data_IF_781173154023
#
_entry.id   IF_781173154023
#
_cell.length_a   1.000
_cell.length_b   1.000
_cell.length_c   1.000
_cell.angle_alpha   90.00
_cell.angle_beta   90.00
_cell.angle_gamma   90.00
#
_symmetry.space_group_name_H-M   'P 1'
#
loop_
_entity.id
_entity.type
_entity.pdbx_description
1 polymer ?
#
# COMPACT_ATOMS: atom_id res chain seq x y z
N UNK A 1 3.01 8.59 9.33
CA UNK A 1 3.21 9.37 8.06
C UNK A 1 1.61 9.23 7.31
N UNK A 2 0.86 9.63 6.92
CA UNK A 2 -0.59 9.40 6.15
C UNK A 2 -0.63 8.92 4.77
N UNK A 3 -0.19 8.07 4.05
CA UNK A 3 0.50 7.62 3.21
C UNK A 3 -0.85 6.63 3.35
N UNK A 4 -1.77 6.94 1.81
CA UNK A 4 -3.05 6.23 1.85
C UNK A 4 -4.35 5.89 2.83
N UNK A 5 -4.31 7.18 3.71
CA UNK A 5 -4.41 7.30 4.33
C UNK A 5 -6.46 7.39 4.42
N UNK A 6 -6.50 8.62 3.11
CA UNK A 6 -7.88 8.80 3.12
C UNK A 6 -7.91 8.30 1.40
N UNK A 7 -8.93 7.47 1.14
CA UNK A 7 -9.65 6.63 -0.39
C UNK A 7 -11.28 7.37 -0.81
N UNK A 8 -11.34 8.07 -1.85
CA UNK A 8 -12.52 8.48 -1.90
C UNK A 8 -13.18 7.30 -3.16
N UNK A 9 -14.37 6.94 -3.22
CA UNK A 9 -14.75 6.46 -4.04
C UNK A 9 -16.11 5.28 -3.47
N UNK A 10 -16.60 4.96 -4.32
CA UNK A 10 -18.39 3.69 -3.60
C UNK A 10 -17.55 2.45 -2.93
N UNK A 11 -18.41 2.02 -2.29
CA UNK A 11 -17.98 0.72 -1.68
C UNK A 11 -17.46 -0.40 -2.79
N UNK A 12 -18.45 -0.69 -4.30
CA UNK A 12 -17.76 -1.95 -4.97
C UNK A 12 -16.56 -1.32 -5.68
N UNK A 13 -16.14 -0.11 -5.55
CA UNK A 13 -14.99 0.03 -6.58
C UNK A 13 -13.91 -0.08 -5.46
N UNK A 14 -14.00 0.36 -4.25
CA UNK A 14 -13.54 0.62 -2.80
C UNK A 14 -12.66 -0.99 -2.84
N UNK A 15 -13.66 -2.27 -2.88
CA UNK A 15 -13.73 -3.26 -2.49
C UNK A 15 -12.69 -4.41 -3.26
N UNK A 16 -12.24 -3.28 -4.45
CA UNK A 16 -11.03 -3.67 -5.32
C UNK A 16 -9.59 -2.49 -5.45
N UNK A 17 -9.81 -1.87 -4.22
CA UNK A 17 -8.95 -0.68 -4.37
C UNK A 17 -7.44 -1.77 -2.81
N UNK A 18 -6.70 -2.09 -2.80
CA UNK A 18 -5.87 -2.43 -1.00
C UNK A 18 -4.75 -1.85 -1.68
N UNK A 19 -4.19 -0.93 -0.84
CA UNK A 19 -2.67 -0.91 -0.55
C UNK A 19 -2.01 -1.27 0.24
N UNK A 20 -0.57 -1.94 0.40
CA UNK A 20 0.74 -2.21 1.34
C UNK A 20 1.62 -2.00 1.20
N UNK A 21 2.05 -1.74 2.22
CA UNK A 21 3.37 -1.35 2.56
C UNK A 21 4.12 -1.93 3.46
N UNK A 22 5.35 -1.70 2.63
CA UNK A 22 6.53 -2.60 3.77
C UNK A 22 7.36 -1.59 4.69
N UNK A 23 7.68 -1.12 5.61
CA UNK A 23 8.46 -0.42 6.26
C UNK A 23 9.12 -0.78 6.99
N UNK A 24 10.93 -0.54 7.23
CA UNK A 24 11.24 -0.64 8.39
C UNK A 24 11.57 0.56 9.11
N UNK A 25 12.28 0.21 10.33
CA UNK A 25 11.79 1.72 11.27
C UNK A 25 12.85 2.09 11.97
N UNK A 26 13.53 3.30 11.68
CA UNK A 26 14.00 3.79 12.42
C UNK A 26 14.10 3.53 13.73
N UNK A 27 15.42 3.30 14.02
CA UNK A 27 15.97 3.03 15.60
C UNK A 27 15.36 1.26 15.91
N UNK A 28 14.66 1.04 14.94
CA UNK A 28 14.62 -0.48 15.80
C UNK A 28 14.96 -1.51 14.31
N UNK A 29 14.67 -1.54 13.22
CA UNK A 29 15.38 -2.48 12.39
C UNK A 29 15.41 -1.95 10.90
N UNK A 30 16.02 -0.64 10.92
CA UNK A 30 16.25 -0.35 9.68
C UNK A 30 17.43 -0.54 9.47
N UNK A 31 19.19 -0.91 9.75
CA UNK A 31 19.59 -1.33 9.76
C UNK A 31 20.13 -3.09 9.47
N UNK A 32 20.58 -3.40 8.72
CA UNK A 32 19.89 -5.16 7.61
C UNK A 32 18.82 -5.18 7.72
N UNK A 33 18.20 -4.36 7.09
CA UNK A 33 16.80 -4.66 6.62
C UNK A 33 16.95 -5.09 5.30
N UNK A 34 17.82 -4.48 4.51
CA UNK A 34 18.12 -4.86 3.04
C UNK A 34 17.59 -6.26 2.96
N UNK A 35 18.40 -7.44 3.18
CA UNK A 35 17.73 -8.79 2.67
C UNK A 35 16.56 -9.45 3.10
N UNK A 36 16.04 -8.27 3.94
CA UNK A 36 14.35 -9.08 4.64
C UNK A 36 13.46 -8.40 3.63
N UNK A 37 13.60 -7.15 3.65
CA UNK A 37 12.96 -6.43 2.50
C UNK A 37 13.08 -7.14 0.81
N UNK A 38 13.99 -7.59 0.92
CA UNK A 38 14.33 -8.03 -0.55
C UNK A 38 12.99 -9.37 -1.06
N UNK A 39 14.05 -10.10 0.75
CA UNK A 39 12.27 -11.54 0.39
C UNK A 39 11.27 -11.51 0.56
N UNK A 40 10.95 -9.96 1.33
CA UNK A 40 9.14 -9.59 0.75
C UNK A 40 8.79 -9.37 -0.37
N UNK A 41 9.93 -8.66 -0.87
CA UNK A 41 9.79 -8.06 -2.54
C UNK A 41 9.45 -9.38 -3.51
N UNK A 42 10.64 -10.08 -3.05
CA UNK A 42 10.08 -11.45 -3.98
C UNK A 42 9.37 -12.25 -3.73
N UNK A 43 8.64 -12.17 -2.59
CA UNK A 43 6.69 -13.09 -2.33
C UNK A 43 6.01 -12.11 -3.03
N UNK A 44 5.75 -10.83 -3.14
CA UNK A 44 5.26 -9.81 -3.45
C UNK A 44 5.07 -9.78 -4.75
N UNK A 45 5.99 -10.35 -5.79
CA UNK A 45 6.07 -10.22 -7.01
C UNK A 45 5.55 -11.41 -7.66
N UNK A 46 4.90 -12.91 -6.77
CA UNK A 46 4.45 -14.11 -7.13
C UNK A 46 3.19 -13.56 -6.36
N UNK A 47 2.65 -13.36 -6.07
CA UNK A 47 1.53 -12.65 -5.83
C UNK A 47 0.38 -11.79 -6.56
N UNK A 48 1.59 -11.20 -7.90
CA UNK A 48 1.02 -10.42 -8.82
C UNK A 48 0.29 -9.31 -8.48
N UNK A 49 0.69 -8.02 -7.99
CA UNK A 49 -0.12 -7.12 -7.64
C UNK A 49 -0.14 -6.43 -8.67
N UNK A 50 -1.49 -5.49 -8.47
CA UNK A 50 -1.46 -4.70 -9.78
C UNK A 50 -0.78 -3.47 -9.74
N UNK A 51 0.38 -3.11 -8.82
CA UNK A 51 1.08 -2.15 -8.90
C UNK A 51 2.35 -2.33 -7.96
N UNK A 52 3.34 -2.01 -7.97
CA UNK A 52 4.09 -2.03 -6.72
C UNK A 52 5.88 -1.42 -7.18
N UNK A 53 6.21 -0.49 -6.42
CA UNK A 53 7.71 -0.01 -6.47
C UNK A 53 8.32 0.12 -5.14
N UNK A 54 9.18 -0.04 -5.03
CA UNK A 54 10.47 0.44 -4.25
C UNK A 54 10.94 2.15 -4.33
N UNK A 55 11.44 2.25 -2.75
CA UNK A 55 11.24 3.80 -2.24
C UNK A 55 12.52 4.16 -2.90
N UNK A 56 14.03 2.91 -3.11
CA UNK A 56 15.16 3.43 -3.65
C UNK A 56 15.47 3.69 -5.36
N UNK A 57 14.56 2.44 -6.01
CA UNK A 57 14.37 2.96 -7.48
C UNK A 57 13.54 3.59 -8.14
N UNK A 58 12.37 4.05 -7.35
CA UNK A 58 11.34 5.13 -7.84
C UNK A 58 10.87 4.86 -8.85
N UNK A 59 10.57 3.26 -9.33
CA UNK A 59 9.95 2.89 -10.78
C UNK A 59 8.88 1.89 -10.48
N UNK A 60 8.22 1.99 -10.91
CA UNK A 60 7.16 1.45 -10.92
C UNK A 60 7.20 0.05 -11.97
N UNK A 61 5.94 -0.64 -11.84
CA UNK A 61 6.32 -1.73 -12.73
C UNK A 61 5.53 -1.32 -14.18
N UNK A 62 4.48 -0.43 -14.22
CA UNK A 62 4.38 0.41 -15.73
C UNK A 62 5.68 0.85 -16.29
N UNK A 63 6.03 0.87 -15.61
CA UNK A 63 7.91 1.64 -15.86
C UNK A 63 8.47 1.02 -16.38
N UNK A 64 8.11 -0.27 -17.60
CA UNK A 64 9.29 -1.00 -18.07
C UNK A 64 10.72 -1.38 -17.17
N UNK A 65 10.50 -1.50 -15.78
CA UNK A 65 11.63 -1.73 -15.51
C UNK A 65 11.28 -3.77 -15.52
N UNK A 66 12.68 -4.45 -15.18
CA UNK A 66 12.64 -5.97 -15.17
C UNK A 66 13.16 -6.17 -13.34
N UNK A 67 12.09 -6.98 -12.87
CA UNK A 67 12.34 -7.33 -11.66
C UNK A 67 13.90 -7.21 -11.12
N UNK A 68 14.36 -7.51 -11.35
CA UNK A 68 16.10 -7.87 -11.38
C UNK A 68 16.88 -6.40 -10.75
N UNK A 69 16.29 -5.60 -11.44
CA UNK A 69 16.95 -4.68 -11.55
C UNK A 69 16.01 -3.36 -10.09
N UNK A 70 15.16 -3.90 -9.46
CA UNK A 70 14.11 -3.74 -8.23
C UNK A 70 14.93 -4.15 -7.46
N UNK A 71 15.00 -5.45 -7.18
CA UNK A 71 15.59 -6.28 -6.82
C UNK A 71 16.86 -5.88 -6.24
N UNK A 72 17.83 -5.47 -7.04
CA UNK A 72 19.19 -5.26 -7.40
C UNK A 72 19.57 -3.46 -6.13
N UNK A 73 18.41 -2.65 -6.50
CA UNK A 73 18.17 -1.16 -5.96
C UNK A 73 17.98 -1.45 -4.24
N UNK A 74 17.57 -2.56 -4.07
CA UNK A 74 17.45 -2.36 -2.28
C UNK A 74 18.32 -2.33 -1.39
N UNK A 75 18.41 -1.54 -0.62
CA UNK A 75 18.98 -0.91 0.65
C UNK A 75 18.51 -1.03 2.06
N UNK A 76 19.00 -1.04 2.70
CA UNK A 76 18.26 -0.73 4.43
C UNK A 76 17.63 0.47 4.61
N UNK A 77 16.60 0.26 5.23
CA UNK A 77 15.54 1.11 4.56
C UNK A 77 14.21 1.73 3.34
N UNK A 78 15.01 0.32 2.98
CA UNK A 78 14.24 0.76 1.41
C UNK A 78 12.43 0.45 1.92
N UNK A 79 11.47 0.89 1.30
CA UNK A 79 10.20 0.46 1.46
C UNK A 79 9.87 0.04 0.00
N UNK A 80 8.44 -0.26 0.51
CA UNK A 80 7.81 -1.01 -0.30
C UNK A 80 6.72 -0.48 -0.81
N UNK A 81 6.12 -0.48 -1.64
CA UNK A 81 4.54 0.46 -1.71
C UNK A 81 4.55 -0.70 -3.37
N UNK A 82 3.08 -1.07 -2.61
CA UNK A 82 2.39 -2.19 -3.66
C UNK A 82 0.52 -1.90 -3.52
N UNK A 83 -0.17 -1.91 -4.72
CA UNK A 83 -1.30 -1.95 -4.62
C UNK A 83 -2.08 -3.49 -5.47
N UNK A 84 -2.91 -3.69 -4.85
CA UNK A 84 -4.00 -4.99 -5.07
C UNK A 84 -5.06 -4.37 -5.36
N UNK A 85 -5.71 -5.46 -6.39
CA UNK A 85 -6.98 -5.35 -7.21
C UNK A 85 -7.59 -6.28 -6.99
N UNK A 86 -7.75 -7.22 -5.85
CA UNK A 86 -7.93 -8.21 -5.74
C UNK A 86 -7.81 -8.71 -4.21
N UNK A 87 -8.96 -8.95 -3.30
CA UNK A 87 -8.79 -9.27 -2.15
C UNK A 87 -7.88 -10.83 -1.61
N UNK A 88 -8.31 -11.91 -2.63
CA UNK A 88 -7.77 -12.98 -2.06
C UNK A 88 -6.21 -12.94 -2.31
N UNK A 89 -5.17 -12.31 -3.53
CA UNK A 89 -4.35 -12.14 -4.00
C UNK A 89 -2.88 -11.29 -2.48
N UNK A 90 -4.43 -9.94 -2.37
CA UNK A 90 -3.55 -9.83 -1.05
C UNK A 90 -3.38 -10.10 0.50
N UNK A 91 -4.69 -11.23 0.30
CA UNK A 91 -4.85 -12.43 1.36
C UNK A 91 -3.50 -13.34 1.64
N UNK A 92 -3.15 -13.87 0.10
CA UNK A 92 -1.88 -14.24 -0.16
C UNK A 92 -0.70 -13.76 0.50
N UNK A 93 -0.91 -12.93 -0.38
CA UNK A 93 0.66 -11.90 0.07
C UNK A 93 0.56 -11.76 1.40
N UNK A 94 -0.22 -11.53 2.55
CA UNK A 94 -0.18 -11.19 3.77
C UNK A 94 0.53 -13.19 4.73
N UNK A 95 -0.19 -13.70 4.19
CA UNK A 95 0.30 -15.25 4.36
C UNK A 95 1.20 -15.52 4.23
N UNK A 96 2.08 -15.33 2.77
CA UNK A 96 3.22 -15.60 2.55
C UNK A 96 4.10 -14.65 3.60
N UNK A 97 4.01 -13.23 4.12
CA UNK A 97 4.73 -12.18 4.55
C UNK A 97 4.64 -13.13 6.29
N UNK A 98 3.71 -13.39 6.45
CA UNK A 98 3.29 -14.03 8.28
C UNK A 98 4.16 -14.82 8.08
N UNK A 99 4.23 -15.95 7.36
CA UNK A 99 5.30 -17.15 7.14
C UNK A 99 6.90 -16.92 6.92
N UNK A 100 6.90 -15.90 6.72
CA UNK A 100 8.61 -15.46 6.33
C UNK A 100 9.07 -14.74 7.18
N UNK A 101 7.74 -14.22 8.43
CA UNK A 101 8.04 -13.43 9.84
C UNK A 101 9.31 -12.81 9.93
N UNK A 102 9.81 -11.67 9.10
CA UNK A 102 11.21 -10.79 8.71
C UNK A 102 10.89 -9.82 10.07
N UNK A 103 9.58 -9.67 10.89
CA UNK A 103 9.71 -8.53 11.51
C UNK A 103 9.64 -7.19 11.28
N UNK A 104 9.52 -7.03 9.78
CA UNK A 104 8.98 -6.13 9.52
C UNK A 104 7.80 -5.18 9.58
N UNK A 105 7.30 -3.75 9.31
CA UNK A 105 5.94 -3.53 9.50
C UNK A 105 5.31 -3.10 7.84
N UNK A 106 4.03 -4.06 8.38
CA UNK A 106 3.53 -4.12 7.25
C UNK A 106 2.41 -3.14 7.91
N UNK A 107 1.84 -2.02 6.87
CA UNK A 107 0.46 -1.66 6.65
C UNK A 107 -0.67 -1.69 5.31
N UNK A 108 -1.82 -1.71 6.20
CA UNK A 108 -2.98 -2.38 4.56
C UNK A 108 -3.95 -1.57 4.74
N UNK A 109 -4.06 -0.78 3.68
CA UNK A 109 -5.23 0.01 3.48
C UNK A 109 -6.35 -0.63 2.36
N UNK A 110 -7.76 -0.21 3.22
CA UNK A 110 -8.45 -0.53 2.11
C UNK A 110 -10.01 -0.38 3.21
N UNK A 111 -11.34 -1.08 2.47
CA UNK A 111 -12.12 -0.98 3.77
C UNK A 111 -12.01 -1.77 4.58
N UNK A 112 -12.27 -1.13 5.96
CA UNK A 112 -11.56 -1.73 7.11
C UNK A 112 -12.32 -3.12 7.60
N UNK A 113 -13.83 -3.04 6.91
CA UNK A 113 -14.58 -4.58 7.53
C UNK A 113 -13.65 -5.64 6.59
N UNK A 114 -13.66 -5.73 5.49
CA UNK A 114 -12.73 -6.31 4.81
C UNK A 114 -11.30 -6.97 4.89
N UNK A 115 -10.74 -5.75 5.62
CA UNK A 115 -9.14 -6.03 5.99
C UNK A 115 -9.23 -6.59 7.42
N UNK A 116 -10.03 -6.46 8.19
CA UNK A 116 -10.56 -6.70 9.39
C UNK A 116 -11.05 -8.36 9.47
N UNK A 117 -11.91 -8.72 8.29
CA UNK A 117 -12.11 -10.17 8.10
C UNK A 117 -11.18 -11.03 8.11
N UNK A 118 -10.02 -10.46 6.35
CA UNK A 118 -9.57 -11.05 6.06
C UNK A 118 -7.71 -11.49 7.16
N UNK A 119 -7.71 -9.93 7.89
CA UNK A 119 -6.57 -10.78 9.08
C UNK A 119 -7.32 -11.71 10.04
N UNK A 120 -8.52 -11.80 10.25
CA UNK A 120 -8.77 -12.50 11.20
C UNK A 120 -9.33 -14.56 10.26
N UNK A 121 -9.12 -14.41 9.48
CA UNK A 121 -9.01 -15.84 8.79
C UNK A 121 -7.70 -15.91 8.77
N UNK A 122 -6.67 -15.09 8.77
CA UNK A 122 -5.39 -16.13 8.71
C UNK A 122 -4.32 -15.38 10.09
N UNK A 123 -5.46 -15.27 10.78
CA UNK A 123 -4.98 -15.21 12.50
C UNK A 123 -4.04 -13.94 12.30
N UNK A 124 -3.88 -13.39 12.34
CA UNK A 124 -3.32 -11.60 12.31
C UNK A 124 -4.12 -10.99 13.11
N UNK A 125 -3.77 -10.49 14.19
CA UNK A 125 -4.41 -8.88 14.70
C UNK A 125 -3.92 -7.70 14.39
N UNK A 126 -4.58 -6.28 14.16
CA UNK A 126 -4.04 -5.32 13.56
C UNK A 126 -3.75 -4.66 15.15
N UNK A 127 -2.36 -3.93 15.28
CA UNK A 127 -2.21 -3.25 16.58
C UNK A 127 -2.70 -2.07 16.45
N UNK A 128 -2.94 -1.03 15.12
CA UNK A 128 -3.37 0.21 15.16
C UNK A 128 -4.14 0.00 13.86
N UNK A 129 -5.46 0.78 14.12
CA UNK A 129 -6.30 1.06 12.98
C UNK A 129 -6.80 2.48 12.66
N UNK A 130 -6.48 3.07 11.74
CA UNK A 130 -6.79 4.68 10.96
C UNK A 130 -8.11 4.52 10.30
N UNK A 131 -9.16 5.44 10.71
CA UNK A 131 -10.15 5.65 9.99
C UNK A 131 -10.36 6.67 9.58
N UNK A 132 -10.27 6.70 8.03
CA UNK A 132 -10.93 8.17 7.18
C UNK A 132 -12.63 8.57 7.87
N UNK A 133 -12.53 9.57 8.68
CA UNK A 133 -13.46 10.46 8.55
C UNK A 133 -14.51 11.06 7.33
N UNK A 134 -13.46 11.00 6.28
CA UNK A 134 -14.03 11.76 5.26
C UNK A 134 -13.48 13.24 4.74
N UNK A 135 -14.41 14.05 4.42
CA UNK A 135 -14.38 15.22 3.98
C UNK A 135 -15.27 16.20 4.82
N UNK A 136 -14.75 17.38 5.82
CA UNK A 136 -16.10 18.17 6.28
C UNK A 136 -15.70 19.47 6.00
N UNK A 137 -16.96 20.35 6.00
CA UNK A 137 -16.47 21.90 5.88
C UNK A 137 -17.83 21.96 4.46
N UNK A 138 -16.83 23.18 3.66
CA UNK A 138 -17.83 23.76 2.70
C UNK A 138 -17.30 22.70 1.49
N UNK A 139 -18.25 21.73 1.34
CA UNK A 139 -17.76 20.26 0.56
C UNK A 139 -18.35 20.81 -0.72
N UNK A 140 -19.20 21.74 -0.81
CA UNK A 140 -19.56 22.48 -2.14
C UNK A 140 -18.08 23.26 -3.31
N UNK A 141 -17.18 23.38 -2.44
CA UNK A 141 -16.43 24.18 -3.70
C UNK A 141 -15.48 23.06 -3.68
N UNK A 142 -15.27 22.00 -3.42
CA UNK A 142 -14.38 21.11 -3.73
C UNK A 142 -14.27 20.16 -5.30
N UNK A 143 -13.74 19.93 -5.84
CA UNK A 143 -13.83 19.25 -7.41
C UNK A 143 -14.98 18.36 -7.69
N UNK A 144 -15.42 17.96 -8.32
CA UNK A 144 -16.67 16.32 -7.77
C UNK A 144 -16.18 15.19 -7.92
N UNK A 145 -16.40 14.41 -7.46
CA UNK A 145 -15.97 13.28 -6.27
C UNK A 145 -15.36 12.47 -7.44
N UNK A 146 -15.80 12.36 -8.71
CA UNK A 146 -14.76 11.42 -10.01
C UNK A 146 -13.36 12.06 -9.73
N UNK A 147 -12.76 13.78 -9.80
CA UNK A 147 -11.56 14.32 -9.70
C UNK A 147 -10.96 13.64 -8.13
N UNK A 148 -11.60 14.15 -7.71
CA UNK A 148 -11.22 13.62 -6.04
C UNK A 148 -10.94 12.30 -5.82
N UNK A 149 -11.81 11.28 -6.06
CA UNK A 149 -11.06 10.00 -6.14
C UNK A 149 -9.65 9.81 -6.16
N UNK A 150 -8.88 10.58 -7.39
CA UNK A 150 -7.83 10.43 -7.92
C UNK A 150 -6.77 11.77 -7.02
N UNK A 151 -7.12 12.82 -6.91
CA UNK A 151 -6.38 13.69 -6.23
C UNK A 151 -5.94 13.66 -4.64
N UNK A 152 -7.42 13.06 -4.00
CA UNK A 152 -6.89 12.71 -2.47
C UNK A 152 -6.65 11.62 -2.41
N UNK A 153 -6.03 10.74 -3.20
CA UNK A 153 -5.63 8.80 -2.86
C UNK A 153 -4.43 8.99 -1.88
N UNK A 154 -3.53 9.95 -2.06
CA UNK A 154 -2.07 9.97 -1.40
C UNK A 154 -2.78 10.66 0.32
N UNK A 155 -3.73 11.04 0.22
CA UNK A 155 -4.23 11.94 1.78
C UNK A 155 -3.47 13.30 1.90
N UNK A 156 -3.09 13.58 0.37
CA UNK A 156 -2.03 15.14 0.44
C UNK A 156 -2.47 16.05 -0.75
N UNK A 157 -3.14 15.63 -1.21
CA UNK A 157 -3.71 16.69 -2.74
C UNK A 157 -2.73 16.90 -3.33
N UNK A 158 -1.35 16.08 -3.54
CA UNK A 158 -0.84 16.63 -4.40
C UNK A 158 -0.22 16.45 -6.00
N UNK A 159 -1.86 16.38 -6.48
CA UNK A 159 -2.07 16.55 -7.66
C UNK A 159 -3.04 17.56 -7.96
N UNK A 160 -2.66 18.61 -8.83
CA UNK A 160 -4.23 19.90 -8.99
C UNK A 160 -5.22 19.20 -9.75
N UNK A 161 -6.54 19.52 -9.15
CA UNK A 161 -7.51 18.97 -10.12
C UNK A 161 -7.66 19.17 -11.54
N UNK A 162 -7.12 20.41 -11.64
CA UNK A 162 -7.68 21.24 -13.06
C UNK A 162 -6.38 19.96 -14.29
N UNK A 163 -5.53 19.24 -13.81
CA UNK A 163 -4.81 18.03 -14.58
C UNK A 163 -5.29 16.95 -14.82
N UNK A 164 -6.62 16.23 -13.78
CA UNK A 164 -7.40 15.04 -13.55
C UNK A 164 -7.87 15.43 -14.93
N UNK A 165 -8.13 14.30 -16.36
CA UNK A 165 -9.83 14.21 -16.95
C UNK A 165 -10.09 12.89 -17.23
#
# INVERSE_FOLDING_TARGET
>A
MTHSLHREGTISSLERDYALFIYPARGFNYNGSGPKVRRIMELLYLEAPSNMIVSTLRRNLYSGVRPEEVLESIKDGARIYSAFNNREKLKEALVGIKKLDEGISVVVSGLIDQVREMAAEINLNPHTINLSLGIHGRTDRLPPPDIRQFTTMCGHGMVSPALVR
#
